data_IF_492610631778
#
_entry.id   IF_492610631778
#
_cell.length_a   1.000
_cell.length_b   1.000
_cell.length_c   1.000
_cell.angle_alpha   90.00
_cell.angle_beta   90.00
_cell.angle_gamma   90.00
#
_symmetry.space_group_name_H-M   'P 1'
#
loop_
_entity.id
_entity.type
_entity.pdbx_description
1 polymer ?
#
# COMPACT_ATOMS: atom_id res chain seq x y z
N UNK A 1 5.68 8.60 -8.43
CA UNK A 1 3.80 8.76 -8.35
C UNK A 1 3.40 8.07 -7.94
N UNK A 2 3.19 7.76 -6.33
CA UNK A 2 2.22 7.13 -5.31
C UNK A 2 0.31 7.43 -5.93
N UNK A 3 -0.47 6.65 -6.01
CA UNK A 3 -1.37 6.57 -5.64
C UNK A 3 -2.50 6.50 -4.15
N UNK A 4 -1.65 5.90 -3.45
CA UNK A 4 -1.98 5.39 -2.08
C UNK A 4 -0.82 5.68 -1.24
N UNK A 5 -1.15 5.72 -0.19
CA UNK A 5 -0.16 5.20 0.90
C UNK A 5 -0.41 5.44 2.86
N UNK A 6 -0.28 4.58 3.68
CA UNK A 6 -0.54 4.02 5.03
C UNK A 6 0.43 3.64 5.63
N UNK A 7 0.66 4.65 6.90
CA UNK A 7 1.40 4.03 7.96
C UNK A 7 0.61 3.17 9.06
N UNK A 8 1.69 2.32 9.13
CA UNK A 8 1.47 1.17 10.01
C UNK A 8 2.69 0.69 10.58
N UNK A 9 2.59 0.98 12.18
CA UNK A 9 3.76 0.00 12.89
C UNK A 9 5.23 0.67 12.29
N UNK A 10 5.51 2.14 11.85
CA UNK A 10 6.50 2.51 11.36
C UNK A 10 6.74 2.13 10.22
N UNK A 11 6.12 1.39 9.39
CA UNK A 11 6.13 1.22 7.69
C UNK A 11 5.25 2.01 7.45
N UNK A 12 5.84 2.30 6.08
CA UNK A 12 4.55 2.90 5.34
C UNK A 12 4.46 2.20 4.11
N UNK A 13 3.25 2.13 3.80
CA UNK A 13 2.87 1.12 2.58
C UNK A 13 2.43 1.96 1.26
N UNK A 14 2.80 1.41 -0.32
CA UNK A 14 2.55 2.70 -0.63
C UNK A 14 1.98 1.85 -1.99
N UNK A 15 1.16 2.19 -2.90
CA UNK A 15 1.29 2.14 -4.06
C UNK A 15 1.18 2.72 -5.38
N UNK A 16 1.49 2.45 -6.67
CA UNK A 16 1.68 3.06 -7.88
C UNK A 16 0.42 3.30 -8.58
N UNK A 17 0.48 4.18 -9.62
CA UNK A 17 -0.62 4.38 -10.28
C UNK A 17 -1.21 3.20 -10.85
N UNK A 18 -0.31 2.15 -11.87
CA UNK A 18 -0.45 0.92 -12.37
C UNK A 18 -0.39 -0.43 -12.17
N UNK A 19 1.17 -0.04 -11.65
CA UNK A 19 1.65 -1.65 -10.99
C UNK A 19 0.73 -1.90 -9.90
N UNK A 20 0.60 -3.53 -9.93
CA UNK A 20 0.19 -4.45 -8.92
C UNK A 20 0.60 -4.63 -7.99
N UNK A 21 1.05 -3.69 -7.08
CA UNK A 21 1.91 -4.02 -6.49
C UNK A 21 1.74 -2.98 -5.17
N UNK A 22 2.52 -3.34 -3.79
CA UNK A 22 2.46 -2.71 -2.50
C UNK A 22 4.58 -2.47 -2.46
N UNK A 23 4.59 -1.04 -2.54
CA UNK A 23 5.83 -1.46 -1.86
C UNK A 23 5.80 -1.08 -0.21
N UNK A 24 6.70 -1.98 0.43
CA UNK A 24 7.21 -1.32 2.19
C UNK A 24 7.90 -0.94 2.33
N UNK A 25 7.97 0.71 2.46
CA UNK A 25 8.71 1.33 2.88
C UNK A 25 8.97 1.64 4.59
N UNK A 26 10.31 1.88 4.72
CA UNK A 26 10.97 2.28 6.36
C UNK A 26 11.58 3.24 6.18
N UNK A 27 10.55 4.37 7.84
CA UNK A 27 11.58 5.63 7.55
C UNK A 27 13.43 5.39 8.57
N UNK A 28 14.57 5.73 7.81
CA UNK A 28 15.67 5.58 8.75
C UNK A 28 15.23 6.08 9.76
N UNK A 29 16.29 6.01 11.12
CA UNK A 29 16.66 6.82 12.29
C UNK A 29 17.34 8.26 12.06
N UNK A 30 17.76 7.70 10.41
CA UNK A 30 18.60 9.35 10.24
C UNK A 30 18.91 9.31 8.64
N UNK A 31 18.92 10.82 8.16
CA UNK A 31 18.86 10.71 6.93
C UNK A 31 17.31 11.02 6.09
N UNK A 32 17.11 11.35 4.49
CA UNK A 32 16.15 11.87 4.11
C UNK A 32 15.06 10.48 2.97
N UNK A 33 16.11 9.40 2.64
CA UNK A 33 15.96 8.28 2.04
C UNK A 33 14.65 7.22 2.80
N UNK A 34 13.56 7.50 2.39
CA UNK A 34 13.29 6.24 2.95
C UNK A 34 13.68 4.74 2.39
N UNK A 35 13.53 3.60 2.97
CA UNK A 35 14.13 1.77 2.51
C UNK A 35 13.24 1.60 1.85
N UNK A 36 13.44 0.60 1.08
CA UNK A 36 12.35 -0.54 0.50
C UNK A 36 12.65 -1.52 1.25
N UNK A 37 11.87 -2.45 2.39
CA UNK A 37 11.74 -3.07 2.80
C UNK A 37 11.17 -4.54 2.13
N UNK A 38 10.28 -4.16 1.56
CA UNK A 38 9.44 -5.19 0.39
C UNK A 38 8.75 -4.57 -0.81
N UNK A 39 8.37 -5.59 -1.74
CA UNK A 39 7.58 -5.26 -2.83
C UNK A 39 6.57 -6.44 -2.86
N UNK A 40 5.47 -6.35 -2.41
CA UNK A 40 4.16 -7.47 -2.34
C UNK A 40 3.71 -7.02 -3.66
N UNK A 41 3.17 -8.86 -4.19
CA UNK A 41 2.09 -8.05 -5.46
C UNK A 41 0.63 -7.82 -4.55
N UNK A 42 -0.18 -7.24 -5.61
CA UNK A 42 -1.24 -6.62 -5.17
C UNK A 42 -2.51 -6.40 -5.97
N UNK A 43 -4.00 -6.88 -6.18
CA UNK A 43 -4.74 -7.39 -7.01
C UNK A 43 -5.25 -5.88 -7.73
N UNK A 44 -4.96 -4.70 -7.29
CA UNK A 44 -5.78 -3.59 -7.62
C UNK A 44 -4.08 -2.85 -7.86
N UNK A 45 -4.59 -1.82 -8.96
CA UNK A 45 -4.04 -1.21 -9.75
C UNK A 45 -3.53 -0.07 -9.13
N UNK A 46 -3.96 0.03 -7.55
CA UNK A 46 -3.01 0.80 -6.03
C UNK A 46 -3.84 2.35 -6.54
N UNK A 47 -5.13 2.22 -6.77
CA UNK A 47 -5.85 3.76 -6.45
C UNK A 47 -6.15 4.15 -5.34
N UNK A 48 -5.67 4.39 -4.39
CA UNK A 48 -6.34 4.36 -2.84
C UNK A 48 -6.59 3.55 -2.31
N UNK A 49 -5.59 3.65 -1.07
CA UNK A 49 -5.78 2.30 -0.38
C UNK A 49 -6.44 2.50 1.07
N UNK A 50 -6.70 2.11 1.69
CA UNK A 50 -6.74 2.23 3.45
C UNK A 50 -6.36 0.51 4.06
N UNK A 51 -6.08 0.98 5.28
CA UNK A 51 -5.73 -0.31 6.05
C UNK A 51 -6.57 -0.31 7.56
N UNK A 52 -7.35 -1.76 7.57
CA UNK A 52 -8.02 -1.87 8.77
C UNK A 52 -6.81 -1.99 10.14
N UNK A 53 -7.13 -1.55 10.99
CA UNK A 53 -5.90 -2.32 11.59
C UNK A 53 -6.30 -3.33 12.64
N UNK A 54 -7.71 -3.76 12.78
CA UNK A 54 -8.52 -4.63 13.64
C UNK A 54 -8.29 -5.72 13.17
N UNK A 55 -9.43 -5.62 12.18
CA UNK A 55 -9.59 -7.00 10.86
C UNK A 55 -7.88 -7.13 10.32
N UNK A 56 -7.24 -6.18 9.98
CA UNK A 56 -5.58 -6.37 9.54
C UNK A 56 -6.06 -6.77 8.03
N UNK A 57 -6.95 -5.85 7.04
CA UNK A 57 -7.62 -6.10 5.95
C UNK A 57 -6.89 -4.37 5.27
N UNK A 58 -6.74 -4.72 4.32
CA UNK A 58 -5.80 -3.73 2.98
C UNK A 58 -7.90 -3.27 2.22
N UNK A 59 -8.16 -2.47 1.82
CA UNK A 59 -9.23 -1.97 0.92
C UNK A 59 -8.17 -1.02 0.03
N UNK A 60 -8.70 -1.49 -1.28
CA UNK A 60 -8.53 -0.59 -2.32
C UNK A 60 -9.57 -0.22 -3.45
N UNK A 61 -9.62 0.62 -4.41
CA UNK A 61 -9.99 0.67 -5.48
C UNK A 61 -9.77 0.72 -6.48
N UNK A 62 -10.67 -0.02 -7.56
CA UNK A 62 -10.35 -0.52 -8.84
C UNK A 62 -11.30 0.08 -9.93
N UNK A 63 -10.92 1.46 -10.07
CA UNK A 63 -11.72 2.23 -10.43
C UNK A 63 -12.10 1.70 -12.00
N UNK A 64 -11.62 0.97 -12.71
CA UNK A 64 -11.77 0.54 -13.95
C UNK A 64 -13.85 -0.53 -14.20
N UNK A 65 -13.41 -1.09 -13.06
CA UNK A 65 -14.73 -1.99 -12.39
C UNK A 65 -15.80 -1.25 -11.58
N UNK A 66 -15.14 0.02 -11.30
CA UNK A 66 -15.80 0.35 -9.92
C UNK A 66 -16.06 -0.45 -8.91
N UNK A 67 -14.88 -1.35 -8.48
CA UNK A 67 -15.15 -1.95 -7.24
C UNK A 67 -14.15 -1.78 -5.71
N UNK A 68 -14.65 -1.79 -4.83
CA UNK A 68 -13.89 -2.09 -3.57
C UNK A 68 -13.40 -3.54 -3.54
N UNK A 69 -11.80 -3.59 -3.32
CA UNK A 69 -11.02 -4.45 -3.26
C UNK A 69 -10.69 -4.57 -1.85
N UNK A 70 -11.10 -6.15 -1.49
CA UNK A 70 -10.72 -6.21 0.57
C UNK A 70 -9.29 -7.33 -0.05
N UNK A 71 -8.24 -7.04 -0.08
CA UNK A 71 -6.84 -8.27 0.39
C UNK A 71 -6.53 -8.28 1.88
N UNK A 72 -6.16 -9.45 2.94
CA UNK A 72 -5.69 -9.47 3.66
C UNK A 72 -3.89 -9.09 3.38
N UNK A 73 -3.64 -7.91 3.96
CA UNK A 73 -2.31 -7.86 4.47
C UNK A 73 -1.18 -9.19 4.99
N UNK A 74 -0.59 -9.34 4.00
CA UNK A 74 0.39 -11.08 4.62
C UNK A 74 1.09 -10.48 5.59
#
# INVERSE_FOLDING_TARGET
SNSGGIWDGGLLYTTGHHAREIYVLELPHSGSQLRLRAIIPFESEGQGIALDPAARVLYSIQRRTREVLVSALP
#
